data_IF_642760711649
#
_entry.id   IF_642760711649
#
_cell.length_a   1.000
_cell.length_b   1.000
_cell.length_c   1.000
_cell.angle_alpha   90.00
_cell.angle_beta   90.00
_cell.angle_gamma   90.00
#
_symmetry.space_group_name_H-M   'P 1'
#
loop_
_entity.id
_entity.type
_entity.pdbx_description
1 polymer ?
#
# COMPACT_ATOMS: atom_id res chain seq x y z
N UNK A 1 -13.31 -1.01 -0.25
CA UNK A 1 -12.46 -0.83 0.15
C UNK A 1 -11.35 0.21 -0.73
N UNK A 2 -10.72 1.04 0.12
CA UNK A 2 -9.90 2.55 -0.36
C UNK A 2 -8.24 1.48 -1.22
N UNK A 3 -8.24 0.22 -0.22
CA UNK A 3 -7.39 -0.25 -0.92
C UNK A 3 -7.37 -1.18 -2.15
N UNK A 4 -8.73 -1.73 -2.25
CA UNK A 4 -9.12 -2.79 -3.68
C UNK A 4 -9.31 -1.84 -4.65
N UNK A 5 -9.85 -0.10 -3.99
CA UNK A 5 -10.11 0.50 -5.40
C UNK A 5 -8.19 1.03 -5.98
N UNK A 6 -7.43 1.23 -5.07
CA UNK A 6 -6.31 1.64 -5.73
C UNK A 6 -5.56 0.48 -6.09
N UNK A 7 -5.95 -0.87 -5.88
CA UNK A 7 -5.14 -2.22 -6.61
C UNK A 7 -6.12 -2.39 -8.11
N UNK A 8 -7.42 -1.85 -8.23
CA UNK A 8 -7.96 -1.91 -9.48
C UNK A 8 -7.49 -0.73 -10.67
N UNK A 9 -6.80 0.16 -10.04
CA UNK A 9 -6.63 1.40 -10.78
C UNK A 9 -4.77 1.45 -11.12
N UNK A 10 -4.38 0.40 -9.82
CA UNK A 10 -3.01 0.21 -10.74
C UNK A 10 -2.70 -0.79 -11.61
N UNK A 11 -3.85 -1.76 -11.49
CA UNK A 11 -3.55 -2.85 -12.79
C UNK A 11 -4.36 -2.13 -13.98
N UNK A 12 -4.77 -1.45 -13.94
CA UNK A 12 -5.19 -0.30 -14.99
C UNK A 12 -3.98 0.16 -15.39
N UNK A 13 -3.53 1.50 -14.77
CA UNK A 13 -2.29 1.98 -14.99
C UNK A 13 -1.22 1.20 -15.42
N UNK A 14 -1.28 -0.26 -14.68
CA UNK A 14 0.15 -0.95 -15.40
C UNK A 14 -0.33 -1.18 -16.86
N UNK A 15 -1.46 -2.13 -17.40
CA UNK A 15 -1.67 -2.31 -18.46
C UNK A 15 -1.38 -0.86 -19.48
N UNK A 16 -1.84 0.25 -18.95
CA UNK A 16 -1.77 1.67 -20.07
C UNK A 16 -0.25 1.76 -20.25
N UNK A 17 0.79 1.63 -18.77
CA UNK A 17 1.52 2.05 -18.90
C UNK A 17 2.77 0.93 -19.67
N UNK A 18 2.49 -0.21 -19.97
CA UNK A 18 2.69 -0.58 -20.67
C UNK A 18 2.77 -1.15 -22.06
N UNK A 19 1.42 -0.80 -22.58
CA UNK A 19 1.24 -0.81 -23.91
C UNK A 19 2.36 0.89 -24.13
N UNK A 20 2.64 1.80 -23.47
CA UNK A 20 2.69 3.46 -23.72
C UNK A 20 4.59 2.71 -23.73
N UNK A 21 5.32 2.20 -22.81
CA UNK A 21 6.53 1.44 -23.27
C UNK A 21 6.79 0.60 -24.42
N UNK A 22 5.92 -0.04 -24.44
CA UNK A 22 6.08 -0.92 -25.85
C UNK A 22 5.52 -0.40 -27.13
N UNK A 23 5.45 0.66 -27.27
CA UNK A 23 5.15 1.60 -28.26
C UNK A 23 3.62 1.13 -28.92
N UNK A 24 2.82 1.03 -28.35
CA UNK A 24 1.02 0.74 -28.61
C UNK A 24 0.03 1.52 -27.82
N UNK A 25 0.76 2.72 -27.43
CA UNK A 25 0.20 3.80 -26.96
C UNK A 25 -0.57 4.79 -28.13
N UNK A 26 -1.67 5.15 -27.66
CA UNK A 26 -1.61 6.51 -28.97
C UNK A 26 -1.15 7.49 -29.43
N UNK A 27 -1.28 7.92 -30.19
CA UNK A 27 -0.34 9.24 -30.77
C UNK A 27 -0.34 10.23 -29.94
N UNK A 28 -1.65 10.51 -29.59
CA UNK A 28 -1.39 11.82 -28.79
C UNK A 28 -0.81 11.75 -27.14
N UNK A 29 -0.83 10.76 -26.69
CA UNK A 29 0.28 10.19 -25.80
C UNK A 29 1.59 10.16 -26.10
N UNK A 30 2.21 9.82 -26.96
CA UNK A 30 3.52 10.76 -27.50
C UNK A 30 3.22 11.94 -27.44
N UNK A 31 2.66 12.38 -28.75
CA UNK A 31 2.65 13.97 -28.08
C UNK A 31 2.95 14.63 -26.87
N UNK A 32 2.21 14.48 -25.70
CA UNK A 32 2.31 14.49 -24.33
C UNK A 32 3.38 14.49 -23.78
N UNK A 33 3.72 13.05 -23.79
CA UNK A 33 4.90 12.12 -22.94
C UNK A 33 5.43 11.70 -23.84
N UNK A 34 6.26 12.38 -24.69
CA UNK A 34 7.65 11.65 -25.81
C UNK A 34 8.22 10.76 -25.34
N UNK A 35 8.23 9.33 -26.02
CA UNK A 35 9.76 8.44 -25.90
C UNK A 35 9.68 7.98 -26.87
N UNK A 36 11.55 8.15 -26.85
CA UNK A 36 12.38 8.01 -28.02
C UNK A 36 12.22 6.83 -28.71
N UNK A 37 11.62 5.63 -27.87
CA UNK A 37 12.01 4.69 -28.78
C UNK A 37 11.15 3.44 -28.19
N UNK A 38 10.95 2.03 -28.55
CA UNK A 38 10.14 1.03 -27.87
C UNK A 38 11.00 0.40 -27.00
N UNK A 39 10.49 0.01 -25.87
CA UNK A 39 11.09 -0.90 -25.31
C UNK A 39 11.00 -2.77 -25.53
N UNK A 40 11.88 -3.55 -25.91
CA UNK A 40 11.90 -4.72 -26.41
C UNK A 40 12.01 -5.56 -25.70
N UNK A 41 13.07 -5.28 -24.65
CA UNK A 41 13.29 -6.48 -23.94
C UNK A 41 12.51 -6.93 -22.53
N UNK A 42 12.65 -7.58 -21.87
CA UNK A 42 11.23 -7.71 -20.95
C UNK A 42 11.64 -7.24 -19.35
N UNK A 43 13.18 -7.06 -19.51
CA UNK A 43 13.67 -6.89 -17.77
C UNK A 43 14.12 -5.44 -17.99
N UNK A 44 14.34 -5.14 -18.83
CA UNK A 44 14.02 -3.32 -19.48
C UNK A 44 12.90 -2.79 -19.42
N UNK A 45 11.78 -3.20 -19.73
CA UNK A 45 10.60 -3.09 -20.00
C UNK A 45 10.41 -2.91 -17.94
N UNK A 46 10.14 -4.10 -17.39
CA UNK A 46 10.28 -3.88 -16.11
C UNK A 46 11.15 -2.60 -15.44
N UNK A 47 12.12 -2.63 -15.38
CA UNK A 47 13.03 -1.42 -15.36
C UNK A 47 12.01 -0.17 -15.42
N UNK A 48 11.35 0.03 -16.86
CA UNK A 48 11.29 1.24 -16.72
C UNK A 48 9.38 1.30 -16.29
N UNK A 49 8.73 0.36 -15.81
CA UNK A 49 7.53 0.10 -15.17
C UNK A 49 7.49 0.03 -13.50
N UNK A 50 8.84 0.00 -12.99
CA UNK A 50 8.83 -0.25 -11.78
C UNK A 50 9.30 1.65 -10.99
N UNK A 51 9.78 2.10 -12.20
CA UNK A 51 10.46 3.70 -11.83
C UNK A 51 9.20 4.49 -12.42
N UNK A 52 7.95 3.89 -13.23
CA UNK A 52 6.89 4.74 -13.35
C UNK A 52 6.54 5.66 -12.49
N UNK A 53 5.95 6.94 -12.79
CA UNK A 53 5.89 7.98 -11.55
C UNK A 53 4.26 7.51 -11.63
N UNK A 54 3.39 7.22 -12.39
CA UNK A 54 2.34 6.90 -12.30
C UNK A 54 2.08 5.31 -11.78
N UNK A 55 3.16 4.63 -11.94
CA UNK A 55 2.79 3.33 -11.04
C UNK A 55 2.95 3.29 -9.58
N UNK A 56 4.40 4.26 -9.51
CA UNK A 56 4.68 4.41 -8.13
C UNK A 56 4.33 5.06 -6.84
N UNK A 57 3.19 5.91 -7.60
CA UNK A 57 2.01 7.18 -6.99
C UNK A 57 1.05 6.19 -6.09
N UNK A 58 0.44 5.05 -7.15
CA UNK A 58 -0.19 4.10 -6.85
C UNK A 58 -0.20 3.37 -6.00
N UNK A 59 1.22 2.94 -5.83
CA UNK A 59 1.99 1.64 -5.17
C UNK A 59 2.16 2.05 -3.95
N UNK A 60 2.80 3.07 -3.69
CA UNK A 60 2.91 4.29 -2.56
C UNK A 60 1.58 4.77 -1.59
N UNK A 61 0.76 5.15 -2.52
CA UNK A 61 -1.06 5.56 -1.88
C UNK A 61 -1.31 3.85 -1.35
N UNK A 62 -1.02 2.62 -1.90
CA UNK A 62 -1.71 1.46 -1.08
C UNK A 62 -0.72 0.96 -0.22
N UNK A 63 0.49 1.27 -0.03
CA UNK A 63 1.53 0.97 1.01
C UNK A 63 1.07 1.79 1.90
N UNK A 64 0.58 3.31 1.86
CA UNK A 64 0.07 3.61 3.26
C UNK A 64 -1.09 3.24 3.59
N UNK A 65 -2.38 2.94 2.80
CA UNK A 65 -3.11 2.09 3.09
C UNK A 65 -3.12 0.85 4.28
N UNK A 66 -1.87 -0.01 3.49
CA UNK A 66 -1.70 -1.11 4.25
C UNK A 66 -0.74 -0.40 5.77
N UNK A 67 0.20 0.42 6.07
CA UNK A 67 0.35 1.17 7.06
C UNK A 67 -0.68 1.20 8.05
N UNK A 68 -1.71 1.81 7.42
CA UNK A 68 -2.99 1.98 8.71
C UNK A 68 -3.83 1.29 8.81
N UNK A 69 -4.32 0.11 7.94
CA UNK A 69 -4.95 -0.61 8.55
C UNK A 69 -4.22 -1.65 9.52
N UNK A 70 -2.28 -2.16 9.71
CA UNK A 70 -1.68 -2.44 10.47
C UNK A 70 -1.59 -2.00 11.57
N UNK A 71 -1.73 -0.64 11.68
CA UNK A 71 -1.59 0.53 13.08
C UNK A 71 -2.78 0.12 13.57
N UNK A 72 -3.94 0.11 12.84
CA UNK A 72 -5.16 0.06 13.67
C UNK A 72 -5.21 -1.43 14.50
N UNK A 73 -4.44 -2.29 13.49
CA UNK A 73 -4.95 -3.56 14.05
C UNK A 73 -3.94 -3.70 15.51
N UNK A 74 -2.51 -3.35 15.38
CA UNK A 74 -2.03 -2.77 17.04
C UNK A 74 -2.69 -2.39 17.88
N UNK A 75 -3.03 -1.14 17.59
CA UNK A 75 -3.91 -0.74 19.07
C UNK A 75 -5.10 -1.13 19.10
N UNK A 76 -5.75 -2.09 18.35
CA UNK A 76 -7.02 -3.02 18.78
C UNK A 76 -6.05 -3.80 19.51
N UNK A 77 -5.37 -4.48 18.97
CA UNK A 77 -4.35 -5.44 19.90
C UNK A 77 -4.63 -5.44 22.01
N UNK A 78 -3.40 -3.80 21.66
CA UNK A 78 -3.13 -3.52 22.45
C UNK A 78 -4.39 -2.65 23.73
N UNK A 79 -5.47 -2.23 23.00
CA UNK A 79 -7.03 -2.35 23.62
C UNK A 79 -7.73 -3.49 24.05
N UNK A 80 -7.53 -4.76 23.31
CA UNK A 80 -7.53 -6.29 24.05
C UNK A 80 -6.75 -6.76 25.08
N UNK A 81 -5.94 -6.39 24.99
CA UNK A 81 -4.92 -6.38 26.23
C UNK A 81 -4.80 -5.39 27.50
N UNK A 82 -5.46 -4.72 27.08
CA UNK A 82 -5.66 -3.25 28.52
C UNK A 82 -6.54 -3.97 29.89
N UNK A 83 -7.38 -5.07 29.13
CA UNK A 83 -8.24 -5.07 29.88
C UNK A 83 -7.77 -6.53 30.89
N UNK A 84 -7.06 -7.11 30.56
CA UNK A 84 -6.64 -8.04 30.85
C UNK A 84 -5.38 -7.19 32.24
N UNK A 85 -4.55 -6.30 32.02
CA UNK A 85 -4.00 -5.06 32.80
C UNK A 85 -4.58 -4.52 33.91
N UNK A 86 -6.18 -4.24 33.82
CA UNK A 86 -6.85 -3.66 34.27
C UNK A 86 -7.46 -4.71 35.38
N UNK A 87 -7.61 -5.84 35.33
CA UNK A 87 -7.82 -6.57 36.47
C UNK A 87 -6.70 -7.21 37.22
N UNK A 88 -5.58 -6.83 36.23
CA UNK A 88 -4.86 -8.14 37.23
C UNK A 88 -4.56 -6.61 38.25
N UNK A 89 -4.33 -5.20 37.68
CA UNK A 89 -3.95 -4.02 38.40
C UNK A 89 -4.75 -4.22 40.05
N UNK A 90 -6.29 -4.51 39.60
CA UNK A 90 -7.36 -4.64 40.57
C UNK A 90 -7.33 -5.63 41.96
N UNK A 91 -6.54 -6.56 41.12
CA UNK A 91 -6.28 -7.89 41.89
C UNK A 91 -5.09 -7.43 42.95
N UNK A 92 -4.23 -6.60 42.24
CA UNK A 92 -2.58 -6.52 43.14
C UNK A 92 -3.82 -5.57 44.07
N UNK A 93 -3.96 -4.60 43.97
CA UNK A 93 -4.82 -3.76 45.10
C UNK A 93 -5.40 -4.42 45.93
N UNK A 94 -6.32 -5.45 45.40
CA UNK A 94 -7.18 -5.87 46.71
C UNK A 94 -6.06 -6.91 47.43
N UNK A 95 -5.37 -7.20 47.05
CA UNK A 95 -3.99 -8.09 47.62
C UNK A 95 -3.21 -7.15 48.50
N UNK A 96 -2.78 -6.11 48.14
CA UNK A 96 -2.15 -4.87 48.88
C UNK A 96 -2.99 -4.77 49.72
N UNK A 97 -4.60 -4.74 49.84
CA UNK A 97 -5.15 -4.24 50.77
C UNK A 97 -5.76 -5.49 52.34
N UNK A 98 -4.97 -6.37 51.88
CA UNK A 98 -5.27 -7.59 52.43
C UNK A 98 -6.58 -8.34 53.09
N UNK A 99 -7.49 -8.16 51.50
CA UNK A 99 -8.38 -8.93 50.63
C UNK A 99 -8.08 -10.13 49.44
N UNK A 100 -6.82 -10.35 49.72
CA UNK A 100 -5.97 -11.46 48.73
C UNK A 100 -6.10 -12.84 50.21
#
# INVERSE_FOLDING_TARGET
>A
TLRKQTENAYSKILLERRQYYQGKATAAVYAEEPFPFKVRDKDDLKLYLDVDEKLKKLSLKREYYDMMLRYTEEILKQISNRTYQIKNAIEWRRFTSGYG
#
